data_IF_910079085243
#
_entry.id   IF_910079085243
#
_cell.length_a   1.000
_cell.length_b   1.000
_cell.length_c   1.000
_cell.angle_alpha   90.00
_cell.angle_beta   90.00
_cell.angle_gamma   90.00
#
_symmetry.space_group_name_H-M   'P 1'
#
loop_
_entity.id
_entity.type
_entity.pdbx_description
1 polymer ?
#
# COMPACT_ATOMS: atom_id res chain seq x y z
N UNK A 1 -4.12 7.58 -21.22
CA UNK A 1 -3.90 5.87 -21.58
C UNK A 1 -3.56 5.00 -20.22
N UNK A 2 -2.73 5.12 -19.23
CA UNK A 2 -2.28 4.23 -17.74
C UNK A 2 -3.23 3.94 -17.18
N UNK A 3 -4.25 4.69 -16.80
CA UNK A 3 -5.30 4.89 -16.34
C UNK A 3 -6.30 3.81 -16.62
N UNK A 4 -6.80 3.76 -18.12
CA UNK A 4 -7.31 2.95 -18.50
C UNK A 4 -6.75 1.70 -18.88
N UNK A 5 -5.41 1.56 -18.89
CA UNK A 5 -4.98 0.32 -18.88
C UNK A 5 -4.46 -0.62 -17.75
N UNK A 6 -4.83 0.05 -16.80
CA UNK A 6 -5.59 -0.66 -15.12
C UNK A 6 -6.77 -0.18 -14.39
N UNK A 7 -7.82 -0.17 -15.62
CA UNK A 7 -8.89 -0.53 -15.04
C UNK A 7 -9.55 1.18 -14.34
N UNK A 8 -8.33 1.47 -13.77
CA UNK A 8 -8.74 3.04 -12.61
C UNK A 8 -9.25 3.74 -12.99
N UNK A 9 -10.31 4.29 -12.54
CA UNK A 9 -11.38 5.67 -13.32
C UNK A 9 -10.51 7.00 -12.30
N UNK A 10 -10.77 7.90 -13.26
CA UNK A 10 -9.85 9.08 -13.05
C UNK A 10 -11.46 10.10 -13.54
N UNK A 11 -11.21 11.32 -12.54
CA UNK A 11 -12.20 12.15 -12.99
C UNK A 11 -10.91 13.89 -12.76
N UNK A 12 -11.29 14.97 -13.57
CA UNK A 12 -10.70 16.53 -13.77
C UNK A 12 -11.53 17.31 -14.10
N UNK A 13 -11.19 18.55 -13.66
CA UNK A 13 -12.15 19.52 -13.73
C UNK A 13 -12.78 19.92 -12.61
N UNK A 14 -12.90 19.59 -11.31
CA UNK A 14 -13.58 19.51 -10.21
C UNK A 14 -12.51 20.17 -9.24
N UNK A 15 -13.13 20.93 -8.48
CA UNK A 15 -12.79 21.81 -7.18
C UNK A 15 -11.72 20.85 -6.21
N UNK A 16 -10.58 21.00 -6.37
CA UNK A 16 -10.05 19.87 -5.38
C UNK A 16 -9.34 20.47 -4.31
N UNK A 17 -9.48 21.86 -4.18
CA UNK A 17 -9.11 22.72 -3.11
C UNK A 17 -10.48 22.69 -2.18
N UNK A 18 -12.26 23.19 -2.25
CA UNK A 18 -13.25 22.57 -1.63
C UNK A 18 -12.91 21.26 -1.51
N UNK A 19 -13.31 20.07 -2.19
CA UNK A 19 -12.66 18.60 -1.51
C UNK A 19 -11.62 18.36 -0.45
N UNK A 20 -10.74 18.92 -0.67
CA UNK A 20 -9.27 19.03 0.71
C UNK A 20 -10.13 19.25 1.72
N UNK A 21 -10.53 20.79 2.07
CA UNK A 21 -11.16 21.15 3.03
C UNK A 21 -12.23 20.25 3.46
N UNK A 22 -13.26 19.83 2.98
CA UNK A 22 -14.16 19.25 3.48
C UNK A 22 -13.99 17.87 4.10
N UNK A 23 -12.66 17.20 3.75
CA UNK A 23 -12.38 16.16 4.39
C UNK A 23 -11.13 16.54 5.36
N UNK A 24 -10.61 17.85 5.63
CA UNK A 24 -9.98 18.10 6.62
C UNK A 24 -10.44 18.48 7.56
N UNK A 25 -11.90 18.67 7.99
CA UNK A 25 -12.87 19.68 8.70
C UNK A 25 -13.77 18.23 8.81
N UNK A 26 -13.69 17.38 8.39
CA UNK A 26 -15.13 15.49 8.86
C UNK A 26 -13.98 15.03 9.03
N UNK A 27 -12.41 14.48 8.77
CA UNK A 27 -11.56 13.37 8.84
C UNK A 27 -12.04 12.95 7.70
N UNK A 28 -11.83 11.23 8.35
CA UNK A 28 -11.95 10.11 6.85
C UNK A 28 -13.80 9.99 6.70
N UNK A 29 -13.79 10.49 4.98
CA UNK A 29 -14.92 10.58 4.57
C UNK A 29 -15.13 9.50 3.03
N UNK A 30 -16.11 8.94 3.39
CA UNK A 30 -16.07 7.59 2.00
C UNK A 30 -16.69 8.52 1.12
N UNK A 31 -15.78 8.23 -0.07
CA UNK A 31 -16.15 8.45 -1.40
C UNK A 31 -16.39 7.36 -2.78
N UNK A 32 -16.99 8.17 -3.55
CA UNK A 32 -17.30 7.10 -4.92
C UNK A 32 -17.18 8.42 -6.24
N UNK A 33 -16.34 7.78 -7.00
CA UNK A 33 -16.66 7.65 -8.43
C UNK A 33 -17.42 7.27 -9.75
N UNK A 34 -18.80 7.85 -9.81
CA UNK A 34 -19.72 7.07 -10.70
C UNK A 34 -20.13 7.67 -12.26
N UNK A 35 -19.89 6.58 -13.28
CA UNK A 35 -19.47 6.93 -14.28
C UNK A 35 -20.70 7.08 -15.17
N UNK A 36 -22.07 7.41 -14.52
CA UNK A 36 -23.29 7.07 -15.75
C UNK A 36 -23.73 8.99 -15.55
N UNK A 37 -24.50 8.65 -16.87
CA UNK A 37 -25.33 9.94 -17.29
C UNK A 37 -26.25 10.46 -16.01
N UNK A 38 -27.45 10.09 -15.89
CA UNK A 38 -28.63 10.21 -14.86
C UNK A 38 -28.48 8.59 -14.67
N UNK A 39 -29.29 8.84 -13.31
CA UNK A 39 -30.75 7.75 -12.53
C UNK A 39 -30.54 7.95 -11.29
N UNK A 40 -31.43 6.99 -10.31
CA UNK A 40 -31.07 6.56 -9.26
C UNK A 40 -29.87 6.10 -9.23
N UNK A 41 -29.09 6.17 -8.07
CA UNK A 41 -27.92 5.50 -7.70
C UNK A 41 -28.43 3.97 -6.47
N UNK A 42 -29.33 3.87 -7.02
CA UNK A 42 -29.56 2.13 -6.30
C UNK A 42 -28.10 1.19 -6.04
N UNK A 43 -28.61 0.74 -5.29
CA UNK A 43 -27.49 -0.36 -4.29
C UNK A 43 -25.77 0.36 -4.26
N UNK A 44 -25.75 1.60 -4.26
CA UNK A 44 -24.89 2.03 -3.76
C UNK A 44 -24.30 1.97 -2.22
N UNK A 45 -23.92 1.30 -1.53
CA UNK A 45 -23.49 1.23 -0.27
C UNK A 45 -21.99 1.74 0.24
N UNK A 46 -21.89 2.37 0.71
CA UNK A 46 -20.32 2.76 1.01
C UNK A 46 -19.94 2.00 2.24
N UNK A 47 -18.58 0.99 1.71
CA UNK A 47 -17.83 0.43 2.80
C UNK A 47 -16.75 0.89 3.09
N UNK A 48 -16.20 0.60 4.47
CA UNK A 48 -15.12 1.15 4.85
C UNK A 48 -14.43 -0.18 4.28
N UNK A 49 -13.26 0.19 3.64
CA UNK A 49 -11.98 -0.33 3.15
C UNK A 49 -11.69 -1.25 5.15
N UNK A 50 -11.29 -0.25 5.65
CA UNK A 50 -10.32 -1.25 7.33
C UNK A 50 -11.18 -1.83 7.45
N UNK A 51 -12.25 -2.18 7.15
CA UNK A 51 -12.78 -3.54 7.81
C UNK A 51 -12.46 -4.90 7.02
N UNK A 52 -11.44 -4.76 5.89
CA UNK A 52 -10.77 -5.47 5.37
C UNK A 52 -9.42 -5.95 6.13
N UNK A 53 -8.15 -6.95 6.15
CA UNK A 53 -6.67 -6.57 5.95
C UNK A 53 -6.19 -6.66 5.14
N UNK A 54 -6.30 -5.41 4.08
CA UNK A 54 -5.12 -4.44 3.57
C UNK A 54 -4.02 -4.98 3.07
N UNK A 55 -3.77 -5.16 4.65
CA UNK A 55 -2.32 -5.25 4.42
C UNK A 55 -1.76 -6.52 3.99
N UNK A 56 -2.39 -7.97 4.29
CA UNK A 56 -2.51 -9.04 3.93
C UNK A 56 -2.99 -9.35 2.18
N UNK A 57 -3.43 -8.08 1.78
CA UNK A 57 -3.66 -8.01 0.36
C UNK A 57 -2.47 -7.54 -0.89
N UNK A 58 -2.25 -6.73 -0.06
CA UNK A 58 -0.76 -6.14 -0.57
C UNK A 58 0.31 -6.58 -0.22
N UNK A 59 0.31 -7.46 0.56
CA UNK A 59 1.80 -8.17 0.97
C UNK A 59 2.02 -8.89 0.02
N UNK A 60 3.65 -9.06 -0.43
CA UNK A 60 4.39 -10.17 -1.07
C UNK A 60 3.35 -11.07 -0.56
N UNK A 61 3.44 -12.30 -1.51
CA UNK A 61 3.31 -14.04 -1.13
C UNK A 61 4.48 -14.52 -1.28
N UNK A 62 5.36 -14.29 -1.38
CA UNK A 62 6.84 -15.07 -1.41
C UNK A 62 7.96 -14.66 -1.10
N UNK A 63 8.96 -15.26 -0.25
CA UNK A 63 10.26 -14.53 0.18
C UNK A 63 11.10 -13.96 -1.17
N UNK A 64 11.57 -12.69 -1.01
CA UNK A 64 12.63 -12.57 -2.21
C UNK A 64 13.46 -11.36 -1.11
N UNK A 65 14.48 -11.77 -1.97
CA UNK A 65 15.99 -11.70 -1.20
C UNK A 65 16.74 -10.58 -2.37
N UNK A 66 16.95 -9.62 -2.06
CA UNK A 66 17.69 -8.34 -2.88
C UNK A 66 19.17 -8.25 -1.90
N UNK A 67 19.68 -8.18 -3.21
CA UNK A 67 21.51 -7.63 -2.81
C UNK A 67 21.94 -9.18 -1.42
N UNK A 68 21.76 -10.50 -2.26
CA UNK A 68 22.23 -11.59 -1.45
C UNK A 68 23.51 -11.50 -0.79
N UNK A 69 24.52 -11.29 -1.23
CA UNK A 69 26.21 -10.91 -0.70
C UNK A 69 26.32 -9.47 0.47
N UNK A 70 25.07 -8.45 0.16
CA UNK A 70 25.05 -7.42 0.77
C UNK A 70 25.06 -8.03 2.44
N UNK A 71 25.43 -6.92 3.42
CA UNK A 71 25.21 -6.78 4.84
C UNK A 71 25.18 -5.41 5.36
N UNK A 72 24.55 -4.81 6.38
CA UNK A 72 23.86 -6.28 6.94
C UNK A 72 22.47 -7.04 6.54
N UNK A 73 22.21 -7.95 7.29
CA UNK A 73 20.50 -9.06 6.67
C UNK A 73 20.27 -8.11 7.48
N UNK A 74 19.03 -7.78 6.62
CA UNK A 74 17.06 -7.00 6.88
C UNK A 74 16.76 -8.02 6.28
N UNK A 75 15.92 -8.32 7.70
CA UNK A 75 14.82 -8.74 7.04
C UNK A 75 13.20 -7.85 7.14
N UNK A 76 12.82 -7.65 5.76
CA UNK A 76 11.62 -6.44 6.04
C UNK A 76 10.52 -7.27 5.99
N UNK A 77 9.56 -6.97 6.51
CA UNK A 77 8.21 -7.42 6.66
C UNK A 77 7.20 -6.60 5.63
N UNK A 78 6.58 -7.36 4.62
CA UNK A 78 5.75 -6.94 3.86
C UNK A 78 4.50 -6.52 3.83
N UNK A 79 4.50 -5.48 4.82
CA UNK A 79 2.82 -4.80 5.17
C UNK A 79 2.50 -3.82 3.78
N UNK A 80 2.98 -3.71 2.81
CA UNK A 80 2.85 -2.92 1.58
C UNK A 80 3.82 -1.88 0.85
N UNK A 81 4.61 -2.34 0.95
CA UNK A 81 5.99 -1.92 1.31
C UNK A 81 6.09 -1.15 0.14
N UNK A 82 7.06 0.00 -0.28
CA UNK A 82 7.19 0.74 -1.42
C UNK A 82 8.65 0.48 -1.78
N UNK A 83 8.85 0.18 -2.97
CA UNK A 83 10.11 -0.45 -3.26
C UNK A 83 11.51 0.39 -3.34
N UNK A 84 10.88 1.84 -2.79
CA UNK A 84 12.26 2.92 -2.58
C UNK A 84 12.81 2.85 -1.33
N UNK A 85 11.75 1.85 -0.48
CA UNK A 85 12.77 1.39 0.89
C UNK A 85 13.79 -0.06 0.88
N UNK A 86 13.64 -0.57 -0.26
CA UNK A 86 14.45 -1.45 -0.35
C UNK A 86 15.91 -0.94 -1.76
N UNK A 87 15.17 -0.08 -2.54
CA UNK A 87 16.25 0.59 -3.06
C UNK A 87 17.54 1.35 -1.92
N UNK A 88 16.90 2.18 -0.87
CA UNK A 88 17.45 2.98 0.14
C UNK A 88 18.75 1.42 0.89
N UNK A 89 18.18 0.37 1.34
CA UNK A 89 19.17 -0.60 1.95
C UNK A 89 19.91 -1.11 0.85
N UNK A 90 19.70 -1.24 0.12
CA UNK A 90 20.67 -1.77 -1.10
C UNK A 90 21.40 -1.04 -1.10
N UNK A 91 21.42 0.41 -1.72
CA UNK A 91 22.36 1.46 -1.62
C UNK A 91 23.32 1.50 -0.60
N UNK A 92 23.00 1.08 0.77
CA UNK A 92 23.53 1.39 2.14
C UNK A 92 24.37 -0.61 2.17
N UNK A 93 24.13 -1.17 1.10
CA UNK A 93 25.14 -2.63 0.92
C UNK A 93 24.04 -3.94 1.44
N UNK A 94 23.01 -3.08 2.35
CA UNK A 94 22.16 -4.01 3.26
C UNK A 94 21.65 -5.31 2.11
N UNK A 95 21.41 -6.66 2.64
CA UNK A 95 21.01 -7.76 1.97
C UNK A 95 19.72 -7.69 2.45
N UNK A 96 18.45 -7.44 1.97
CA UNK A 96 17.08 -7.25 2.74
C UNK A 96 16.80 -8.85 2.04
N UNK A 97 15.97 -9.46 2.58
CA UNK A 97 15.18 -10.45 2.97
C UNK A 97 13.64 -9.89 3.29
N UNK A 98 13.02 -9.99 1.78
CA UNK A 98 11.25 -8.99 1.89
C UNK A 98 10.33 -10.43 2.18
N UNK A 99 9.69 -10.39 3.12
CA UNK A 99 8.86 -11.76 3.33
C UNK A 99 7.35 -10.97 3.75
N UNK A 100 6.44 -12.24 3.93
CA UNK A 100 5.15 -11.77 3.88
C UNK A 100 4.97 -11.31 5.36
N UNK A 101 3.64 -10.61 5.23
CA UNK A 101 2.83 -9.55 6.62
C UNK A 101 2.67 -10.73 7.62
N UNK A 102 2.68 -12.15 7.33
CA UNK A 102 2.36 -13.00 8.72
C UNK A 102 3.69 -13.87 8.39
N UNK A 103 4.65 -13.74 8.40
CA UNK A 103 5.92 -14.68 8.41
C UNK A 103 6.54 -14.93 9.30
N UNK A 104 6.45 -15.92 9.75
CA UNK A 104 7.54 -16.35 11.36
C UNK A 104 8.33 -15.98 11.15
N UNK A 105 9.14 -14.94 12.02
CA UNK A 105 10.33 -14.43 12.53
C UNK A 105 11.05 -15.62 13.40
N UNK A 106 12.81 -15.65 12.47
CA UNK A 106 13.65 -16.10 13.13
C UNK A 106 14.48 -15.15 13.70
N UNK A 107 14.96 -15.24 14.74
CA UNK A 107 16.04 -13.81 15.19
C UNK A 107 17.41 -14.28 14.83
N UNK A 108 17.67 -15.24 14.92
CA UNK A 108 18.84 -15.52 14.48
C UNK A 108 19.32 -15.61 13.02
N UNK A 109 18.29 -15.33 12.06
CA UNK A 109 18.28 -15.21 10.48
C UNK A 109 18.88 -14.20 9.71
N UNK A 110 19.04 -12.68 10.68
CA UNK A 110 18.96 -11.71 10.06
C UNK A 110 19.80 -10.64 11.33
N UNK A 111 20.19 -9.32 10.98
CA UNK A 111 21.12 -8.59 11.69
C UNK A 111 20.11 -7.48 12.17
N UNK A 112 18.74 -7.59 11.35
CA UNK A 112 18.15 -5.71 11.51
C UNK A 112 16.57 -6.46 10.70
N UNK A 113 15.62 -5.92 11.62
CA UNK A 113 13.93 -6.01 11.38
C UNK A 113 13.89 -5.14 10.82
N UNK A 114 12.89 -4.67 9.61
CA UNK A 114 12.49 -3.58 9.05
C UNK A 114 10.97 -4.11 9.20
N UNK A 115 10.00 -2.85 9.74
CA UNK A 115 8.37 -3.28 9.30
C UNK A 115 8.43 -2.15 8.40
N UNK A 116 7.97 -2.26 7.18
CA UNK A 116 7.10 -1.48 5.94
C UNK A 116 6.47 -0.49 6.94
N UNK A 117 5.81 0.46 5.64
CA UNK A 117 4.61 1.15 5.46
C UNK A 117 3.24 -0.21 4.84
N UNK A 118 2.25 0.59 5.15
CA UNK A 118 0.84 -0.46 4.55
C UNK A 118 -0.27 0.21 4.60
N UNK A 119 -1.21 0.02 3.64
CA UNK A 119 -2.42 0.31 3.66
C UNK A 119 -3.13 -0.40 5.08
N UNK A 120 -3.96 0.36 5.53
CA UNK A 120 -5.30 0.59 6.74
C UNK A 120 -5.11 1.03 7.58
N UNK A 121 -6.08 0.82 8.73
CA UNK A 121 -5.34 1.32 10.12
C UNK A 121 -5.07 -0.18 10.67
#
# INVERSE_FOLDING_TARGET
>A
DRMKKHGIAGISGIDTRSLTKKIRENGTILGRIIQQPSGPFIGLEFKDQNERNLVAEVSTKSIVTYNSKGSPRICAIDCGLKLNQIRCFIKRGAKVDVVPWDHKLDVNSFDGLFLSNGPGE
#
